data_IF_110435020271
#
_entry.id   IF_110435020271
#
_cell.length_a   1.000
_cell.length_b   1.000
_cell.length_c   1.000
_cell.angle_alpha   90.00
_cell.angle_beta   90.00
_cell.angle_gamma   90.00
#
_symmetry.space_group_name_H-M   'P 1'
#
loop_
_entity.id
_entity.type
_entity.pdbx_description
1 polymer ?
#
# COMPACT_ATOMS: atom_id res chain seq x y z
N UNK A 1 -27.88 22.07 4.75
CA UNK A 1 -26.61 21.60 4.69
C UNK A 1 -26.68 20.37 4.48
N UNK A 2 -27.82 18.81 4.67
CA UNK A 2 -27.71 17.46 4.65
C UNK A 2 -28.39 17.73 3.22
N UNK A 3 -29.48 18.10 2.84
CA UNK A 3 -30.10 18.24 1.45
C UNK A 3 -29.27 18.63 0.52
N UNK A 4 -29.10 19.76 0.40
CA UNK A 4 -27.91 20.62 -0.41
C UNK A 4 -27.22 19.55 -0.36
N UNK A 5 -26.23 18.79 0.29
CA UNK A 5 -24.87 18.20 0.08
C UNK A 5 -25.60 16.84 -0.53
N UNK A 6 -26.71 16.24 -0.02
CA UNK A 6 -27.17 15.14 -1.45
C UNK A 6 -27.60 15.09 -2.79
N UNK A 7 -28.03 16.10 -2.69
CA UNK A 7 -28.84 16.76 -3.89
C UNK A 7 -27.94 17.06 -4.97
N UNK A 8 -26.49 17.79 -4.30
CA UNK A 8 -25.88 18.40 -5.63
C UNK A 8 -24.70 17.43 -5.83
N UNK A 9 -23.68 16.48 -4.61
CA UNK A 9 -22.99 15.72 -4.71
C UNK A 9 -22.88 14.84 -6.09
N UNK A 10 -23.88 14.07 -6.02
CA UNK A 10 -24.41 13.39 -7.51
C UNK A 10 -23.55 14.39 -8.87
N UNK A 11 -24.05 15.11 -8.64
CA UNK A 11 -23.60 16.19 -9.95
C UNK A 11 -22.21 16.57 -10.03
N UNK A 12 -21.60 16.37 -9.18
CA UNK A 12 -20.01 16.29 -8.95
C UNK A 12 -18.97 15.80 -9.23
N UNK A 13 -19.46 14.85 -9.64
CA UNK A 13 -18.57 13.65 -10.69
C UNK A 13 -17.75 13.39 -9.27
N UNK A 14 -18.25 12.31 -8.24
CA UNK A 14 -17.89 12.26 -7.20
C UNK A 14 -16.70 10.76 -7.09
N UNK A 15 -15.35 10.88 -6.76
CA UNK A 15 -14.33 9.86 -7.11
C UNK A 15 -14.08 9.32 -5.76
N UNK A 16 -13.70 8.08 -5.64
CA UNK A 16 -13.06 7.28 -4.46
C UNK A 16 -11.86 7.38 -4.16
N UNK A 17 -11.76 7.62 -2.90
CA UNK A 17 -10.18 7.77 -2.63
C UNK A 17 -9.52 6.08 -1.92
N UNK A 18 -8.89 6.01 -2.20
CA UNK A 18 -7.96 5.10 -1.22
C UNK A 18 -6.71 5.69 -0.61
N UNK A 19 -6.37 5.41 0.97
CA UNK A 19 -4.89 5.92 1.32
C UNK A 19 -4.06 5.16 0.87
N UNK A 20 -2.77 6.06 0.45
CA UNK A 20 -1.92 5.34 0.47
C UNK A 20 -0.70 5.60 1.61
N UNK A 21 0.11 4.15 1.59
CA UNK A 21 1.21 4.58 2.54
C UNK A 21 2.67 4.19 2.19
N UNK A 22 3.77 5.00 3.03
CA UNK A 22 5.41 4.86 2.64
C UNK A 22 5.47 3.59 3.50
N UNK A 23 6.05 2.99 3.16
CA UNK A 23 6.67 1.27 3.43
C UNK A 23 8.48 1.39 3.58
N UNK A 24 8.38 0.99 4.78
CA UNK A 24 10.20 0.60 4.65
C UNK A 24 10.60 -0.61 5.31
N UNK A 25 11.03 -1.38 4.31
CA UNK A 25 11.25 -3.08 4.87
C UNK A 25 12.85 -3.16 4.62
N UNK A 26 13.19 -3.33 6.17
CA UNK A 26 14.99 -3.76 6.35
C UNK A 26 14.75 -5.15 6.37
N UNK A 27 15.27 -6.00 5.53
CA UNK A 27 15.98 -7.16 4.81
C UNK A 27 17.43 -7.33 4.94
N UNK A 28 17.72 -8.72 5.23
CA UNK A 28 19.32 -8.91 4.46
C UNK A 28 19.42 -8.86 2.99
N UNK A 29 20.57 -8.47 2.81
CA UNK A 29 20.60 -8.07 1.52
C UNK A 29 20.58 -8.61 0.32
N UNK A 30 20.52 -10.64 0.17
CA UNK A 30 20.08 -11.31 -0.40
C UNK A 30 18.64 -11.81 -0.25
N UNK A 31 18.08 -11.05 0.32
CA UNK A 31 16.45 -11.03 0.51
C UNK A 31 15.98 -10.42 -0.54
N UNK A 32 16.55 -9.30 -0.71
CA UNK A 32 16.11 -7.97 -1.25
C UNK A 32 15.69 -8.05 -2.65
N UNK A 33 15.90 -8.61 -3.28
CA UNK A 33 15.05 -8.87 -4.98
C UNK A 33 14.09 -9.66 -4.24
N UNK A 34 13.75 -10.48 -3.41
CA UNK A 34 12.69 -11.04 -2.89
C UNK A 34 11.48 -10.01 -2.70
N UNK A 35 12.09 -8.85 -1.74
CA UNK A 35 11.12 -8.14 -1.40
C UNK A 35 10.67 -6.95 -2.01
N UNK A 36 11.74 -6.82 -3.28
CA UNK A 36 11.01 -6.33 -4.55
C UNK A 36 10.37 -6.76 -5.37
N UNK A 37 10.26 -8.06 -5.84
CA UNK A 37 9.47 -8.73 -6.05
C UNK A 37 7.76 -8.71 -5.12
N UNK A 38 7.80 -8.70 -4.29
CA UNK A 38 6.42 -8.86 -2.98
C UNK A 38 5.89 -7.52 -3.47
N UNK A 39 6.63 -6.18 -3.83
CA UNK A 39 6.13 -4.60 -3.98
C UNK A 39 5.28 -4.84 -5.02
N UNK A 40 6.08 -5.15 -6.16
CA UNK A 40 5.52 -5.31 -7.39
C UNK A 40 4.28 -5.84 -7.86
N UNK A 41 4.32 -7.33 -6.95
CA UNK A 41 2.87 -8.20 -6.89
C UNK A 41 1.70 -7.27 -6.16
N UNK A 42 1.62 -6.29 -5.31
CA UNK A 42 1.07 -5.97 -4.81
C UNK A 42 0.41 -4.56 -5.64
N UNK A 43 0.81 -4.16 -6.39
CA UNK A 43 0.77 -2.93 -6.90
C UNK A 43 1.56 -1.84 -6.49
N UNK A 44 2.68 -2.13 -5.59
CA UNK A 44 3.33 -1.19 -4.96
C UNK A 44 4.24 -0.17 -5.75
N UNK A 45 4.68 0.67 -5.86
CA UNK A 45 5.98 1.76 -6.22
C UNK A 45 6.67 1.95 -5.65
N UNK A 46 7.95 1.45 -6.10
CA UNK A 46 9.75 0.96 -5.47
C UNK A 46 9.93 2.34 -5.53
N UNK A 47 10.70 2.92 -4.58
CA UNK A 47 11.20 4.26 -4.26
C UNK A 47 12.48 4.19 -4.59
N UNK A 48 13.15 2.86 -4.24
CA UNK A 48 14.43 2.55 -4.02
C UNK A 48 14.55 1.59 -3.13
N UNK A 49 16.48 1.42 -2.78
CA UNK A 49 16.81 0.65 -1.77
C UNK A 49 18.52 1.07 -1.72
N UNK A 50 18.31 0.81 -0.16
CA UNK A 50 19.70 1.64 0.20
C UNK A 50 20.44 0.57 1.31
N UNK A 51 21.29 0.40 1.57
CA UNK A 51 22.42 0.01 2.77
C UNK A 51 21.88 0.48 4.25
N UNK A 52 21.49 -0.33 5.48
CA UNK A 52 21.16 -0.08 6.29
C UNK A 52 22.01 0.53 7.14
N UNK A 53 22.21 2.01 7.84
CA UNK A 53 23.26 2.39 8.19
C UNK A 53 23.50 1.88 9.69
N UNK A 54 24.70 0.96 10.10
CA UNK A 54 25.41 0.54 11.22
C UNK A 54 24.86 -1.10 11.24
N UNK A 55 24.37 -1.67 9.84
CA UNK A 55 24.00 -3.37 9.73
C UNK A 55 24.61 -3.68 8.62
N UNK A 56 25.98 -4.27 8.96
CA UNK A 56 26.49 -5.13 7.59
C UNK A 56 25.70 -6.26 6.69
N UNK A 57 25.29 -6.26 5.55
CA UNK A 57 24.72 -7.38 5.08
C UNK A 57 23.56 -6.92 4.84
N UNK A 58 22.66 -5.23 5.64
CA UNK A 58 21.66 -5.31 5.57
C UNK A 58 20.77 -4.21 4.59
N UNK A 59 19.61 -4.40 3.71
CA UNK A 59 19.18 -3.60 3.08
C UNK A 59 18.14 -2.72 3.87
N UNK A 60 17.29 -1.51 3.49
CA UNK A 60 16.07 -0.71 3.93
C UNK A 60 15.47 -0.95 2.20
N UNK A 61 14.43 -1.32 2.01
CA UNK A 61 13.32 -1.23 0.69
C UNK A 61 12.48 -0.31 1.13
N UNK A 62 12.32 0.79 0.17
CA UNK A 62 11.39 2.29 0.38
C UNK A 62 10.04 1.62 -0.83
N UNK A 63 9.05 2.07 -0.59
CA UNK A 63 7.81 2.00 -1.59
C UNK A 63 6.81 2.27 -1.31
N UNK A 64 5.37 2.97 -2.37
CA UNK A 64 4.77 3.16 -1.50
C UNK A 64 3.22 2.12 -2.24
N UNK A 65 2.88 2.15 -0.73
CA UNK A 65 1.44 0.91 -0.91
C UNK A 65 0.23 1.31 -0.92
N UNK A 66 -1.04 1.04 -1.00
CA UNK A 66 -2.66 1.42 -0.67
C UNK A 66 -2.44 0.39 0.11
N UNK A 67 -2.91 0.93 1.33
CA UNK A 67 -3.43 0.02 2.58
C UNK A 67 -4.23 -1.13 2.37
N UNK A 68 -4.71 -1.30 1.33
CA UNK A 68 -5.15 -2.66 1.62
C UNK A 68 -4.51 -3.50 0.75
N UNK A 69 -2.86 -3.40 0.50
CA UNK A 69 -1.85 -4.49 0.03
C UNK A 69 -0.79 -4.60 1.29
N UNK A 70 -1.40 -3.52 2.38
CA UNK A 70 -0.26 -3.93 3.64
C UNK A 70 -0.81 -5.10 4.56
N UNK A 71 -1.66 -5.44 4.84
CA UNK A 71 -1.78 -6.32 5.72
C UNK A 71 -1.85 -7.38 6.48
N UNK A 72 -0.69 -8.09 5.34
CA UNK A 72 -0.40 -9.40 5.08
C UNK A 72 0.89 -9.04 4.43
N UNK A 73 1.21 -8.03 4.24
CA UNK A 73 2.87 -7.74 3.58
C UNK A 73 4.04 -8.59 4.68
N UNK A 74 3.63 -8.21 6.33
CA UNK A 74 4.67 -8.44 7.26
C UNK A 74 4.76 -9.77 7.52
N UNK A 75 3.66 -10.57 7.34
CA UNK A 75 3.66 -12.42 7.21
C UNK A 75 4.68 -13.00 5.54
N UNK A 76 4.81 -12.01 4.61
CA UNK A 76 5.55 -12.34 3.22
C UNK A 76 6.87 -11.97 3.70
N UNK A 77 7.29 -10.75 4.21
CA UNK A 77 7.87 -9.98 4.45
C UNK A 77 9.24 -11.07 5.19
N UNK A 78 8.41 -12.04 6.52
CA UNK A 78 9.37 -12.49 7.64
C UNK A 78 9.46 -14.03 6.59
N UNK A 79 8.50 -14.69 5.94
CA UNK A 79 8.97 -15.57 4.97
C UNK A 79 10.18 -15.30 4.49
N UNK A 80 9.93 -14.39 3.42
CA UNK A 80 11.13 -14.34 2.54
C UNK A 80 12.61 -14.18 3.61
N UNK A 81 12.65 -13.83 4.32
CA UNK A 81 13.78 -13.31 5.08
C UNK A 81 13.96 -14.32 6.50
N UNK A 82 13.05 -15.62 6.47
CA UNK A 82 13.72 -16.80 7.57
C UNK A 82 13.46 -16.07 8.73
N UNK A 83 12.36 -14.80 8.86
CA UNK A 83 11.70 -14.68 9.66
C UNK A 83 12.54 -13.10 10.18
N UNK A 84 13.65 -12.55 10.19
CA UNK A 84 14.31 -11.26 10.51
C UNK A 84 14.12 -10.10 9.73
N UNK A 85 13.45 -10.14 8.69
CA UNK A 85 12.43 -8.97 8.56
C UNK A 85 11.82 -8.25 9.07
N UNK A 86 12.17 -6.99 8.56
CA UNK A 86 11.55 -5.54 9.52
C UNK A 86 10.31 -4.92 8.45
N UNK A 87 9.31 -4.35 8.60
CA UNK A 87 8.43 -3.54 8.18
C UNK A 87 7.91 -2.14 9.04
N UNK A 88 8.04 -1.10 8.78
CA UNK A 88 7.27 0.07 9.08
C UNK A 88 6.27 0.38 7.88
N UNK A 89 5.53 0.94 8.41
CA UNK A 89 4.53 1.76 7.48
C UNK A 89 4.01 3.22 7.81
N UNK A 90 4.11 4.25 7.14
CA UNK A 90 3.30 5.65 7.75
C UNK A 90 2.07 6.04 6.08
N UNK A 91 1.50 7.02 6.86
CA UNK A 91 0.58 7.69 5.48
C UNK A 91 1.36 8.32 4.88
N UNK A 92 0.68 8.46 3.97
CA UNK A 92 1.18 9.53 3.15
C UNK A 92 0.34 10.42 2.18
N UNK A 93 -0.52 9.99 1.93
CA UNK A 93 -2.00 10.74 1.11
C UNK A 93 -2.78 9.81 0.35
N UNK A 94 -3.88 10.58 0.11
CA UNK A 94 -5.02 9.72 -0.48
C UNK A 94 -5.11 10.30 -2.39
N UNK A 95 -5.01 8.67 -2.98
CA UNK A 95 -5.01 8.86 -4.04
C UNK A 95 -5.99 8.38 -5.10
N UNK A 96 -6.97 8.48 -5.78
CA UNK A 96 -7.42 8.16 -6.71
C UNK A 96 -7.84 6.79 -6.84
N UNK A 97 -8.97 5.93 -6.02
CA UNK A 97 -8.90 4.61 -6.44
C UNK A 97 -9.75 4.42 -8.19
N UNK A 98 -8.94 3.83 -9.08
CA UNK A 98 -10.00 3.95 -10.41
C UNK A 98 -9.98 2.57 -10.91
N UNK A 99 -11.03 2.55 -12.06
CA UNK A 99 -10.69 1.07 -12.67
C UNK A 99 -11.49 0.09 -11.82
N UNK A 100 -11.58 -1.30 -12.24
CA UNK A 100 -12.71 -2.43 -11.40
C UNK A 100 -12.59 -2.64 -10.10
N UNK A 101 -11.60 -2.34 -9.44
CA UNK A 101 -11.74 -2.18 -7.84
C UNK A 101 -12.84 -0.79 -7.32
N UNK A 102 -12.89 0.16 -7.95
CA UNK A 102 -13.62 1.26 -8.01
C UNK A 102 -14.98 0.59 -7.69
N UNK A 103 -15.27 0.26 -8.82
CA UNK A 103 -16.39 -0.10 -9.25
C UNK A 103 -17.08 -1.28 -8.38
N UNK A 104 -16.26 -2.41 -8.07
CA UNK A 104 -16.35 -3.28 -7.27
C UNK A 104 -17.08 -2.83 -5.82
N UNK A 105 -16.13 -2.00 -5.42
CA UNK A 105 -16.74 -1.58 -3.97
C UNK A 105 -17.79 -0.52 -3.97
N UNK A 106 -18.18 0.41 -5.08
CA UNK A 106 -19.49 0.76 -5.07
C UNK A 106 -20.47 0.05 -5.24
N UNK A 107 -20.36 -0.70 -5.96
CA UNK A 107 -21.14 -2.19 -6.30
C UNK A 107 -22.01 -2.72 -4.94
N UNK A 108 -20.68 -3.68 -3.81
CA UNK A 108 -21.01 -3.90 -2.76
C UNK A 108 -21.69 -3.16 -1.78
N UNK A 109 -21.64 -2.26 -2.12
CA UNK A 109 -21.81 -0.95 -1.00
C UNK A 109 -23.35 -0.37 -0.88
N UNK A 110 -23.73 0.01 -2.64
CA UNK A 110 -24.71 -0.22 -2.75
C UNK A 110 -25.82 -1.34 -2.77
N UNK A 111 -25.22 -2.65 -2.46
CA UNK A 111 -25.78 -4.13 -2.09
C UNK A 111 -25.98 -4.39 -0.68
N UNK A 112 -25.43 -2.95 -0.06
CA UNK A 112 -25.45 -3.39 1.28
C UNK A 112 -26.29 -2.28 2.28
N UNK A 113 -26.96 -1.45 1.37
CA UNK A 113 -27.94 -0.50 1.63
C UNK A 113 -29.24 -1.02 1.48
#
# INVERSE_FOLDING_TARGET
GRLAMSEALPNCQPVLLEPIFEVEISCPNDATAKINAILSQRRGQILGFEARDGWDGWDVVRGMLPESAIGDLIVEVRSATAGVGGLTSRFDHLAELVGKQAEQIVTARRAAE
#
